data_IF_040990108092
#
_entry.id   IF_040990108092
#
_cell.length_a   1.000
_cell.length_b   1.000
_cell.length_c   1.000
_cell.angle_alpha   90.00
_cell.angle_beta   90.00
_cell.angle_gamma   90.00
#
_symmetry.space_group_name_H-M   'P 1'
#
loop_
_entity.id
_entity.type
_entity.pdbx_description
1 polymer ?
#
# COMPACT_ATOMS: atom_id res chain seq x y z
N UNK A 1 -14.45 6.75 -25.90
CA UNK A 1 -13.78 5.76 -26.88
C UNK A 1 -14.49 4.42 -25.86
N UNK A 2 -15.75 3.74 -26.56
CA UNK A 2 -16.33 2.61 -25.35
C UNK A 2 -15.60 1.13 -26.14
N UNK A 3 -15.43 0.39 -25.15
CA UNK A 3 -14.76 -0.98 -24.85
C UNK A 3 -15.39 -1.88 -24.38
N UNK A 4 -14.85 -2.98 -25.52
CA UNK A 4 -15.69 -4.54 -25.08
C UNK A 4 -15.18 -5.29 -24.67
N UNK A 5 -15.73 -5.43 -23.01
CA UNK A 5 -14.70 -6.68 -22.03
C UNK A 5 -15.59 -8.21 -22.93
N UNK A 6 -14.67 -8.50 -22.41
CA UNK A 6 -15.31 -10.28 -22.42
C UNK A 6 -14.37 -10.84 -21.08
N UNK A 7 -14.95 -11.45 -20.11
CA UNK A 7 -14.47 -12.03 -19.00
C UNK A 7 -14.69 -13.18 -19.07
N UNK A 8 -13.85 -14.51 -19.09
CA UNK A 8 -14.01 -15.80 -19.02
C UNK A 8 -13.39 -16.38 -17.52
N UNK A 9 -14.34 -16.95 -16.81
CA UNK A 9 -14.32 -17.40 -15.51
C UNK A 9 -13.78 -18.87 -16.02
N UNK A 10 -12.28 -18.98 -15.17
CA UNK A 10 -11.72 -20.46 -15.63
C UNK A 10 -11.04 -21.03 -14.40
N UNK A 11 -10.77 -22.31 -14.58
CA UNK A 11 -9.36 -23.23 -13.30
C UNK A 11 -7.81 -22.16 -13.99
N UNK A 12 -7.11 -22.40 -12.79
CA UNK A 12 -5.74 -22.46 -13.19
C UNK A 12 -5.30 -23.00 -14.30
N UNK A 13 -5.52 -24.24 -14.33
CA UNK A 13 -4.89 -24.78 -15.62
C UNK A 13 -5.00 -24.42 -16.96
N UNK A 14 -6.20 -23.55 -17.05
CA UNK A 14 -6.45 -22.57 -18.37
C UNK A 14 -6.41 -21.71 -18.22
N UNK A 15 -6.15 -21.40 -17.51
CA UNK A 15 -6.13 -19.34 -17.37
C UNK A 15 -4.68 -19.18 -18.52
N UNK A 16 -4.00 -19.40 -18.53
CA UNK A 16 -3.08 -19.17 -19.84
C UNK A 16 -3.34 -19.40 -20.96
N UNK A 17 -4.43 -20.64 -21.55
CA UNK A 17 -5.40 -21.14 -22.91
C UNK A 17 -5.93 -19.91 -22.61
N UNK A 18 -6.91 -19.46 -22.12
CA UNK A 18 -8.14 -18.39 -22.45
C UNK A 18 -7.10 -17.14 -22.35
N UNK A 19 -6.37 -16.77 -22.09
CA UNK A 19 -5.22 -15.08 -21.69
C UNK A 19 -4.75 -15.21 -23.31
N UNK A 20 -4.08 -16.53 -23.97
CA UNK A 20 -3.77 -16.65 -25.49
C UNK A 20 -4.97 -16.54 -26.43
N UNK A 21 -6.15 -17.25 -26.01
CA UNK A 21 -7.49 -17.52 -27.16
C UNK A 21 -7.64 -15.40 -27.14
N UNK A 22 -8.08 -15.16 -26.05
CA UNK A 22 -8.34 -13.22 -26.21
C UNK A 22 -7.23 -12.74 -26.96
N UNK A 23 -5.95 -12.48 -26.96
CA UNK A 23 -4.78 -11.81 -27.63
C UNK A 23 -5.40 -12.50 -29.10
N UNK A 24 -4.98 -13.84 -29.06
CA UNK A 24 -5.78 -13.95 -30.28
C UNK A 24 -6.43 -13.50 -31.28
N UNK A 25 -7.58 -13.41 -31.07
CA UNK A 25 -9.22 -13.16 -31.18
C UNK A 25 -8.91 -11.14 -31.16
N UNK A 26 -7.71 -10.78 -30.45
CA UNK A 26 -7.38 -9.08 -30.92
C UNK A 26 -7.59 -8.35 -29.37
N UNK A 27 -7.65 -8.97 -28.64
CA UNK A 27 -8.09 -8.19 -27.36
C UNK A 27 -6.90 -7.00 -26.83
N UNK A 28 -6.72 -5.95 -26.82
CA UNK A 28 -5.67 -5.05 -26.87
C UNK A 28 -5.06 -4.77 -25.17
N UNK A 29 -5.54 -5.58 -24.07
CA UNK A 29 -4.98 -6.32 -23.06
C UNK A 29 -5.66 -7.26 -22.60
N UNK A 30 -4.90 -8.47 -21.57
CA UNK A 30 -5.75 -9.03 -21.01
C UNK A 30 -4.68 -9.17 -19.27
N UNK A 31 -6.03 -9.13 -18.59
CA UNK A 31 -6.19 -8.91 -16.99
C UNK A 31 -6.50 -10.32 -16.28
N UNK A 32 -5.67 -10.79 -15.75
CA UNK A 32 -6.12 -12.25 -14.72
C UNK A 32 -6.60 -11.26 -12.85
N UNK A 33 -7.27 -11.73 -12.77
CA UNK A 33 -8.06 -11.74 -11.15
C UNK A 33 -8.57 -12.90 -10.97
N UNK A 34 -8.98 -12.82 -9.50
CA UNK A 34 -9.86 -13.37 -8.46
C UNK A 34 -10.57 -14.01 -8.71
N UNK A 35 -11.49 -14.76 -9.19
CA UNK A 35 -12.78 -15.35 -9.07
C UNK A 35 -13.81 -15.83 -7.62
N UNK A 36 -12.76 -16.05 -7.27
CA UNK A 36 -13.25 -17.09 -5.46
C UNK A 36 -12.59 -16.55 -4.17
N UNK A 37 -12.12 -15.15 -4.47
CA UNK A 37 -12.01 -14.78 -3.08
C UNK A 37 -11.27 -15.29 -2.22
N UNK A 38 -9.69 -15.76 -3.22
CA UNK A 38 -8.57 -16.32 -2.53
C UNK A 38 -7.38 -15.04 -2.59
N UNK A 39 -7.26 -14.83 -1.84
CA UNK A 39 -6.37 -13.64 -1.87
C UNK A 39 -4.65 -13.83 -1.61
N UNK A 40 -4.30 -13.83 -2.85
CA UNK A 40 -2.30 -13.77 -2.67
C UNK A 40 -1.85 -12.58 -2.67
N UNK A 41 -1.50 -12.40 -1.13
CA UNK A 41 -0.96 -11.14 -0.19
C UNK A 41 0.55 -10.82 -0.76
N UNK A 42 1.47 -11.80 -0.34
CA UNK A 42 2.85 -11.40 -1.01
C UNK A 42 3.49 -12.68 -1.33
N UNK A 43 3.77 -13.01 -3.02
CA UNK A 43 4.39 -13.80 -3.55
C UNK A 43 5.61 -14.13 -3.45
N UNK A 44 6.57 -15.42 -3.35
CA UNK A 44 8.12 -14.63 -3.39
C UNK A 44 8.63 -13.77 -4.41
N UNK A 45 9.97 -13.59 -4.46
CA UNK A 45 10.68 -13.29 -5.25
C UNK A 45 10.65 -14.36 -6.42
N UNK A 46 10.39 -13.70 -8.00
CA UNK A 46 9.77 -14.29 -8.93
C UNK A 46 8.90 -15.05 -9.02
N UNK A 47 8.22 -15.60 -8.07
CA UNK A 47 7.11 -16.19 -8.08
C UNK A 47 5.57 -15.80 -8.81
N UNK A 48 5.03 -16.20 -9.82
CA UNK A 48 3.68 -15.10 -9.97
C UNK A 48 2.76 -16.39 -9.72
N UNK A 49 2.07 -16.47 -8.63
CA UNK A 49 1.04 -17.46 -8.44
C UNK A 49 -0.25 -17.00 -8.85
N UNK A 50 -1.10 -18.10 -9.56
CA UNK A 50 -2.24 -17.35 -10.01
C UNK A 50 -3.31 -18.28 -9.24
N UNK A 51 -4.18 -17.54 -9.11
CA UNK A 51 -5.48 -18.08 -8.15
C UNK A 51 -6.33 -19.45 -8.89
N UNK A 52 -6.75 -20.58 -8.06
CA UNK A 52 -7.09 -21.57 -8.28
C UNK A 52 -8.54 -21.65 -9.32
N UNK A 53 -9.32 -20.21 -8.84
CA UNK A 53 -10.11 -19.57 -9.96
C UNK A 53 -9.94 -18.48 -10.34
N UNK A 54 -9.80 -18.64 -12.00
CA UNK A 54 -9.46 -17.05 -12.33
C UNK A 54 -10.11 -16.28 -13.09
N UNK A 55 -10.26 -14.94 -13.35
CA UNK A 55 -11.36 -14.68 -14.21
C UNK A 55 -10.07 -14.20 -15.11
N UNK A 56 -10.27 -14.30 -16.64
CA UNK A 56 -9.19 -13.25 -17.60
C UNK A 56 -10.24 -12.78 -18.17
N UNK A 57 -10.00 -11.57 -18.05
CA UNK A 57 -10.12 -10.69 -18.98
C UNK A 57 -9.49 -9.88 -20.18
N UNK A 58 -10.61 -9.68 -20.94
CA UNK A 58 -10.03 -9.00 -22.66
C UNK A 58 -10.71 -8.15 -22.88
N UNK A 59 -9.96 -7.12 -22.87
CA UNK A 59 -10.61 -5.17 -23.67
C UNK A 59 -10.24 -5.36 -25.54
N UNK A 60 -11.55 -5.04 -25.89
CA UNK A 60 -11.27 -4.94 -27.27
C UNK A 60 -12.25 -3.63 -27.46
N UNK A 61 -12.06 -2.88 -29.27
CA UNK A 61 -12.51 -1.99 -29.69
C UNK A 61 -13.68 -2.43 -29.71
N UNK A 62 -14.78 -1.23 -29.31
CA UNK A 62 -16.12 -1.47 -29.13
C UNK A 62 -16.73 -1.70 -30.29
N UNK A 63 -15.92 -1.14 -31.48
CA UNK A 63 -16.45 -1.81 -33.19
C UNK A 63 -15.98 -3.12 -33.38
N UNK A 64 -15.27 -4.03 -32.84
CA UNK A 64 -15.46 -5.58 -32.95
C UNK A 64 -16.61 -5.85 -32.95
N UNK A 65 -16.74 -7.38 -33.93
CA UNK A 65 -18.35 -8.04 -34.01
C UNK A 65 -18.22 -8.75 -32.84
N UNK A 66 -19.03 -8.77 -31.40
CA UNK A 66 -19.67 -9.67 -30.73
C UNK A 66 -19.67 -10.95 -30.58
N UNK A 67 -20.40 -10.77 -31.60
CA UNK A 67 -20.71 -12.83 -31.96
C UNK A 67 -19.54 -13.24 -32.60
N UNK A 68 -18.90 -12.49 -33.44
CA UNK A 68 -17.74 -13.22 -34.07
C UNK A 68 -16.56 -13.57 -33.07
N UNK A 69 -16.09 -12.73 -32.06
CA UNK A 69 -14.80 -12.55 -30.94
C UNK A 69 -15.55 -13.80 -30.20
N UNK A 70 -16.56 -13.92 -29.56
CA UNK A 70 -17.45 -14.94 -28.91
C UNK A 70 -17.59 -16.20 -29.33
N UNK A 71 -17.71 -16.56 -30.89
CA UNK A 71 -17.14 -17.38 -31.84
C UNK A 71 -15.98 -18.24 -31.89
N UNK A 72 -15.01 -17.09 -31.56
CA UNK A 72 -13.62 -17.81 -32.03
C UNK A 72 -13.43 -18.32 -30.54
N UNK A 73 -13.78 -17.18 -29.62
CA UNK A 73 -13.28 -17.60 -28.14
C UNK A 73 -13.81 -19.36 -27.49
N UNK A 74 -14.48 -19.41 -28.21
CA UNK A 74 -15.87 -20.50 -27.72
C UNK A 74 -14.86 -21.67 -28.74
N UNK A 75 -14.39 -21.57 -29.43
CA UNK A 75 -13.68 -22.35 -30.86
C UNK A 75 -12.50 -23.21 -30.04
N UNK A 76 -11.62 -22.06 -29.81
CA UNK A 76 -10.03 -21.76 -28.83
C UNK A 76 -10.70 -22.52 -27.63
N UNK A 77 -12.02 -22.17 -26.74
CA UNK A 77 -12.14 -23.14 -25.72
C UNK A 77 -12.23 -24.24 -25.70
N UNK A 78 -12.57 -24.60 -26.54
CA UNK A 78 -14.33 -25.91 -26.78
C UNK A 78 -13.65 -27.43 -25.47
N UNK A 79 -12.56 -27.40 -25.53
CA UNK A 79 -12.30 -28.20 -24.67
C UNK A 79 -12.01 -28.28 -23.00
N UNK A 80 -12.46 -27.06 -22.94
CA UNK A 80 -11.73 -26.43 -21.23
C UNK A 80 -13.35 -26.03 -20.63
N UNK A 81 -13.17 -26.14 -19.21
CA UNK A 81 -14.71 -25.29 -18.67
C UNK A 81 -14.86 -24.36 -18.25
N UNK A 82 -15.49 -23.48 -18.70
CA UNK A 82 -15.44 -22.00 -18.54
C UNK A 82 -17.01 -21.41 -18.78
N UNK A 83 -16.97 -19.97 -17.86
CA UNK A 83 -18.51 -19.11 -18.35
C UNK A 83 -17.76 -18.22 -18.84
N UNK A 84 -18.22 -17.49 -20.19
CA UNK A 84 -17.39 -16.26 -20.25
C UNK A 84 -19.39 -15.31 -20.10
N UNK A 85 -19.13 -13.91 -19.99
CA UNK A 85 -19.46 -12.56 -19.90
C UNK A 85 -18.81 -11.63 -20.78
N UNK A 86 -20.15 -10.83 -21.04
CA UNK A 86 -19.58 -9.81 -22.00
C UNK A 86 -19.99 -8.54 -20.92
N UNK A 87 -19.61 -6.93 -21.52
CA UNK A 87 -19.87 -5.97 -20.72
C UNK A 87 -19.32 -4.91 -21.65
N UNK A 88 -20.23 -3.77 -22.40
CA UNK A 88 -19.88 -2.44 -22.91
C UNK A 88 -19.43 -1.48 -21.79
N UNK A 89 -18.11 -0.90 -21.67
CA UNK A 89 -17.40 0.11 -20.91
C UNK A 89 -17.96 1.45 -21.64
N UNK A 90 -18.35 2.26 -20.91
CA UNK A 90 -18.49 3.24 -21.77
C UNK A 90 -17.08 4.58 -21.19
N UNK A 91 -16.60 5.19 -22.11
CA UNK A 91 -15.65 6.42 -22.07
C UNK A 91 -15.72 6.38 -20.46
N UNK A 92 -15.18 6.08 -19.20
CA UNK A 92 -15.22 6.79 -18.12
C UNK A 92 -13.86 7.76 -18.18
N UNK A 93 -14.43 8.98 -17.29
CA UNK A 93 -13.17 9.57 -16.79
C UNK A 93 -12.45 8.45 -15.01
N UNK A 94 -11.63 7.80 -15.55
CA UNK A 94 -11.37 6.62 -14.68
C UNK A 94 -10.87 7.31 -13.24
N UNK A 95 -10.13 8.93 -13.49
CA UNK A 95 -9.54 9.67 -12.71
C UNK A 95 -10.79 10.00 -11.52
N UNK A 96 -12.21 9.90 -11.91
CA UNK A 96 -12.84 10.38 -10.86
C UNK A 96 -13.73 9.11 -10.47
N UNK A 97 -13.97 7.99 -11.43
CA UNK A 97 -14.47 6.54 -10.77
C UNK A 97 -14.16 5.94 -9.02
N UNK A 98 -12.32 6.13 -8.65
CA UNK A 98 -12.32 5.58 -7.89
C UNK A 98 -12.47 7.17 -6.72
N UNK A 99 -12.38 8.03 -6.93
CA UNK A 99 -12.57 9.17 -5.81
C UNK A 99 -13.71 9.24 -5.22
N UNK A 100 -15.16 8.49 -6.41
CA UNK A 100 -16.28 8.04 -5.47
C UNK A 100 -16.24 7.19 -4.10
N UNK A 101 -15.30 6.10 -3.97
CA UNK A 101 -15.22 5.49 -3.20
C UNK A 101 -14.18 5.83 -2.15
N UNK A 102 -13.47 7.25 -2.42
CA UNK A 102 -12.88 7.18 -1.18
C UNK A 102 -13.36 8.27 -0.04
N UNK A 103 -13.75 7.83 1.42
CA UNK A 103 -14.31 8.52 1.98
C UNK A 103 -13.26 9.15 2.92
N UNK A 104 -13.76 10.38 4.23
CA UNK A 104 -12.62 10.44 5.31
C UNK A 104 -12.85 9.47 6.38
N UNK A 105 -11.18 9.07 6.67
CA UNK A 105 -11.34 8.09 7.50
C UNK A 105 -10.71 8.20 8.72
N UNK A 106 -11.13 7.76 10.29
CA UNK A 106 -10.45 7.82 11.33
C UNK A 106 -9.73 7.11 11.82
N UNK A 107 -8.77 7.23 12.39
CA UNK A 107 -7.45 6.44 12.99
C UNK A 107 -7.26 7.21 14.66
N UNK A 108 -8.05 6.11 15.38
CA UNK A 108 -7.72 6.59 17.03
C UNK A 108 -9.03 7.60 17.00
N UNK A 109 -8.29 8.88 18.02
CA UNK A 109 -9.40 9.54 18.42
C UNK A 109 -9.55 10.93 17.82
N UNK A 110 -8.11 11.17 17.23
CA UNK A 110 -7.68 12.50 17.24
C UNK A 110 -7.29 12.70 15.43
N UNK A 111 -6.75 11.76 15.07
CA UNK A 111 -6.33 12.07 13.45
C UNK A 111 -7.29 11.43 12.47
N UNK A 112 -7.47 12.54 11.27
CA UNK A 112 -8.53 11.80 10.21
C UNK A 112 -7.37 11.93 9.30
N UNK A 113 -7.98 11.01 8.15
CA UNK A 113 -7.69 10.87 6.69
C UNK A 113 -8.56 11.39 5.60
N UNK A 114 -8.11 12.72 5.27
CA UNK A 114 -9.60 13.05 4.21
C UNK A 114 -9.08 13.54 3.25
N UNK A 115 -9.92 12.80 1.71
CA UNK A 115 -9.66 13.32 0.97
C UNK A 115 -9.42 14.94 0.52
N UNK A 116 -8.93 15.56 -0.61
CA UNK A 116 -8.81 16.69 -0.90
C UNK A 116 -10.09 16.83 -1.22
N UNK A 117 -11.28 16.77 -2.00
CA UNK A 117 -12.36 16.80 -2.78
C UNK A 117 -13.60 16.69 -1.63
N UNK A 118 -13.08 16.06 0.05
CA UNK A 118 -14.12 16.14 0.86
C UNK A 118 -13.71 16.90 2.34
N UNK A 119 -14.97 17.78 2.39
CA UNK A 119 -14.31 18.39 3.61
C UNK A 119 -14.36 17.51 4.94
N UNK A 120 -13.40 17.93 5.71
CA UNK A 120 -12.96 17.24 7.14
C UNK A 120 -14.81 16.70 8.23
N UNK A 121 -15.01 15.62 8.32
CA UNK A 121 -16.33 15.53 9.28
C UNK A 121 -16.34 16.24 10.76
N UNK A 122 -14.67 16.58 11.32
CA UNK A 122 -14.34 17.08 12.53
C UNK A 122 -13.09 18.50 12.10
N UNK A 123 -13.72 19.05 12.08
CA UNK A 123 -12.91 20.24 11.20
C UNK A 123 -11.89 20.50 12.98
N UNK A 124 -11.89 20.24 14.12
CA UNK A 124 -11.08 20.30 15.18
C UNK A 124 -10.42 19.68 15.65
N UNK A 125 -10.22 18.38 15.04
CA UNK A 125 -9.28 17.58 14.43
C UNK A 125 -8.05 17.52 13.93
N UNK A 126 -6.91 16.48 14.14
CA UNK A 126 -6.39 16.68 13.02
C UNK A 126 -6.46 16.47 11.96
N UNK A 127 -6.25 16.60 10.47
CA UNK A 127 -6.94 16.51 9.68
C UNK A 127 -5.89 16.28 8.20
N UNK A 128 -5.26 15.09 8.04
CA UNK A 128 -4.72 14.67 7.34
C UNK A 128 -5.00 14.97 5.72
N UNK A 129 -4.84 15.99 5.25
CA UNK A 129 -5.39 16.00 3.69
C UNK A 129 -3.98 15.06 2.60
N UNK A 130 -5.12 14.39 1.78
CA UNK A 130 -4.43 13.03 0.92
C UNK A 130 -4.90 13.28 -0.23
N UNK A 131 -4.37 13.47 -1.49
CA UNK A 131 -4.27 13.50 -2.86
C UNK A 131 -4.30 11.81 -2.85
N UNK A 132 -5.58 10.70 -3.44
CA UNK A 132 -5.40 9.01 -3.63
C UNK A 132 -4.64 9.38 -4.64
N UNK A 133 -3.41 10.16 -4.99
CA UNK A 133 -2.67 9.74 -6.56
C UNK A 133 -1.82 8.41 -6.59
N UNK A 134 -0.83 8.48 -7.17
CA UNK A 134 -0.70 7.19 -7.65
C UNK A 134 0.94 6.53 -7.04
N UNK A 135 1.03 7.49 -5.69
CA UNK A 135 1.68 6.27 -4.69
C UNK A 135 0.93 5.39 -3.71
N UNK A 136 1.41 4.77 -3.22
CA UNK A 136 1.12 3.63 -2.26
C UNK A 136 1.34 4.39 -0.94
N UNK A 137 -0.06 3.94 -0.02
CA UNK A 137 -0.17 4.41 1.38
C UNK A 137 -1.29 5.44 1.12
N UNK A 138 -2.69 5.13 0.77
CA UNK A 138 -3.70 5.96 1.25
C UNK A 138 -4.48 6.02 2.48
N UNK A 139 -4.31 5.29 3.36
CA UNK A 139 -4.81 4.68 4.60
C UNK A 139 -5.72 3.74 4.40
N UNK A 140 -6.44 3.25 3.42
CA UNK A 140 -7.20 2.12 3.13
C UNK A 140 -6.59 1.14 3.66
N UNK A 141 -5.25 0.42 2.95
CA UNK A 141 -4.54 -0.68 3.79
C UNK A 141 -4.71 -0.71 5.37
N UNK A 142 -5.11 -1.77 6.04
CA UNK A 142 -4.80 -2.34 7.27
C UNK A 142 -3.73 -2.20 7.82
N UNK A 143 -2.49 -2.32 7.23
CA UNK A 143 -0.95 -1.92 7.81
C UNK A 143 -0.46 -0.36 8.12
N UNK A 144 -1.05 0.60 7.44
CA UNK A 144 -0.98 1.90 7.03
C UNK A 144 -2.37 2.33 8.20
N UNK A 145 -3.77 1.64 8.27
CA UNK A 145 -4.43 2.07 9.42
C UNK A 145 -3.71 1.63 11.06
N UNK A 146 -3.08 0.83 11.26
CA UNK A 146 -2.23 0.13 12.31
C UNK A 146 -1.12 0.75 12.74
N UNK A 147 -0.78 1.56 11.46
CA UNK A 147 0.47 2.54 12.16
C UNK A 147 0.06 3.80 12.02
N UNK A 148 -1.22 4.50 11.71
CA UNK A 148 -1.29 5.68 12.01
C UNK A 148 -2.38 5.49 13.35
N UNK A 149 -3.02 4.43 13.68
CA UNK A 149 -3.57 4.56 15.50
C UNK A 149 -2.32 4.23 16.15
N UNK A 150 -1.48 3.91 15.74
CA UNK A 150 0.17 3.83 16.89
C UNK A 150 0.62 5.52 17.20
N UNK A 151 0.25 6.18 15.71
CA UNK A 151 0.82 7.46 15.75
C UNK A 151 -0.19 8.19 16.93
N UNK A 152 -1.30 8.13 17.03
CA UNK A 152 -2.50 9.01 17.37
C UNK A 152 -2.69 8.31 19.05
N UNK A 153 -2.32 7.09 19.32
CA UNK A 153 -1.80 6.61 20.76
C UNK A 153 -0.96 7.63 21.60
N UNK A 154 0.04 7.44 20.26
CA UNK A 154 1.37 7.57 21.39
C UNK A 154 2.15 9.29 21.16
N UNK A 155 1.40 9.80 19.98
CA UNK A 155 2.01 11.12 19.71
C UNK A 155 0.89 12.17 20.19
N UNK A 156 -0.49 11.83 19.97
CA UNK A 156 -1.14 13.02 20.55
C UNK A 156 -1.59 13.11 21.39
N UNK A 157 -1.45 12.23 22.24
CA UNK A 157 -1.87 12.45 23.91
C UNK A 157 -0.42 13.50 24.19
N UNK A 158 0.96 13.02 24.08
CA UNK A 158 2.15 13.08 24.63
C UNK A 158 3.59 14.58 24.47
N UNK A 159 2.28 15.85 23.84
CA UNK A 159 3.06 16.60 23.22
C UNK A 159 4.73 16.16 22.97
N UNK A 160 4.71 15.51 22.00
CA UNK A 160 6.28 15.22 21.48
C UNK A 160 6.81 15.84 20.75
N UNK A 161 6.35 17.48 20.46
CA UNK A 161 7.12 18.22 20.01
C UNK A 161 8.93 18.35 19.45
N UNK A 162 9.37 17.66 20.24
CA UNK A 162 10.93 17.38 20.01
C UNK A 162 11.44 16.31 19.63
N UNK A 163 10.89 15.25 19.84
CA UNK A 163 10.66 13.90 18.56
C UNK A 163 11.13 14.07 17.33
N UNK A 164 12.17 13.37 16.88
CA UNK A 164 12.14 13.53 15.57
C UNK A 164 11.74 11.60 15.21
N UNK A 165 11.56 11.40 14.03
CA UNK A 165 10.95 10.22 13.18
C UNK A 165 11.68 9.66 12.27
N UNK A 166 11.81 9.01 11.47
CA UNK A 166 12.30 7.99 10.92
C UNK A 166 11.18 6.90 10.03
N UNK A 167 10.31 7.85 8.69
CA UNK A 167 9.66 6.86 8.34
C UNK A 167 10.74 6.26 6.88
N UNK A 168 10.69 5.03 6.91
CA UNK A 168 11.45 4.20 6.01
C UNK A 168 10.85 3.36 5.00
N UNK A 169 10.72 3.69 3.57
CA UNK A 169 9.69 3.06 2.84
C UNK A 169 8.18 4.07 2.98
N UNK A 170 8.49 5.15 3.24
CA UNK A 170 7.58 6.20 3.25
C UNK A 170 6.94 6.31 2.25
N UNK A 171 6.37 6.12 0.99
CA UNK A 171 5.69 6.40 -0.16
C UNK A 171 4.85 7.53 -0.30
N UNK A 172 3.95 7.89 -0.21
CA UNK A 172 2.88 9.01 -0.08
C UNK A 172 3.43 9.75 1.27
N UNK A 173 4.17 9.72 2.27
CA UNK A 173 4.74 10.05 3.10
C UNK A 173 3.41 10.39 4.84
N UNK A 174 2.25 9.34 4.17
CA UNK A 174 1.25 9.64 5.64
C UNK A 174 1.68 9.73 6.98
N UNK A 175 2.56 8.49 6.98
CA UNK A 175 3.08 8.20 8.42
C UNK A 175 3.69 9.41 8.65
N UNK A 176 4.92 9.99 7.99
CA UNK A 176 5.78 11.16 8.45
C UNK A 176 5.05 12.55 8.39
N UNK A 177 4.15 12.73 7.57
CA UNK A 177 3.01 13.60 7.48
C UNK A 177 2.03 13.39 8.83
N UNK A 178 1.20 12.55 9.12
CA UNK A 178 0.54 12.07 10.41
C UNK A 178 1.19 12.45 11.62
N UNK A 179 2.41 12.07 11.98
CA UNK A 179 3.61 12.09 13.15
C UNK A 179 3.82 13.36 13.36
N UNK A 180 4.15 14.53 12.15
CA UNK A 180 4.46 15.51 11.93
C UNK A 180 3.48 16.78 12.25
N UNK A 181 1.81 16.63 12.06
CA UNK A 181 0.69 16.81 12.77
C UNK A 181 0.22 16.85 13.74
N UNK A 182 0.65 15.53 14.45
CA UNK A 182 -0.39 15.19 15.70
C UNK A 182 0.99 15.52 16.79
N UNK A 183 1.97 15.98 16.58
CA UNK A 183 3.02 17.05 16.96
C UNK A 183 4.45 16.73 17.13
N UNK A 184 5.30 15.76 16.28
CA UNK A 184 6.94 15.92 16.40
C UNK A 184 7.23 16.74 15.78
N UNK A 185 8.56 17.30 15.91
CA UNK A 185 9.61 18.36 15.96
C UNK A 185 9.98 17.90 14.24
N UNK A 186 10.24 17.13 13.50
CA UNK A 186 10.82 16.54 12.25
C UNK A 186 10.34 15.29 11.70
N UNK A 187 10.34 14.95 10.69
CA UNK A 187 10.42 13.26 10.38
C UNK A 187 11.76 13.49 9.02
N UNK A 188 12.08 12.58 9.20
CA UNK A 188 12.95 12.19 7.46
C UNK A 188 12.14 10.78 6.86
N UNK A 189 11.83 11.02 5.66
CA UNK A 189 11.40 9.86 4.69
C UNK A 189 12.13 9.35 4.02
N UNK A 190 12.20 8.38 3.71
CA UNK A 190 12.98 7.13 2.78
C UNK A 190 12.53 6.33 2.02
N UNK A 191 12.77 6.73 0.81
CA UNK A 191 11.99 5.66 -0.12
C UNK A 191 12.95 5.23 -1.70
N UNK A 192 13.06 3.92 -1.76
CA UNK A 192 13.83 3.36 -2.90
C UNK A 192 13.24 4.19 -4.69
N UNK A 193 11.83 4.88 -4.64
CA UNK A 193 10.84 5.27 -5.23
C UNK A 193 11.77 6.80 -5.39
N UNK A 194 11.94 7.64 -6.34
CA UNK A 194 11.78 8.98 -6.65
C UNK A 194 10.53 9.63 -6.71
N UNK A 195 9.63 8.79 -7.13
CA UNK A 195 7.94 9.19 -7.32
C UNK A 195 7.41 9.36 -6.17
N UNK A 196 7.76 8.10 -4.93
CA UNK A 196 7.66 8.05 -3.63
C UNK A 196 7.99 9.89 -2.65
N UNK A 197 9.10 10.00 -3.20
CA UNK A 197 9.82 11.08 -2.33
C UNK A 197 9.27 12.65 -3.02
N UNK A 198 8.67 12.66 -4.58
CA UNK A 198 7.69 13.82 -5.14
C UNK A 198 6.60 13.94 -4.16
N UNK A 199 5.45 12.47 -3.91
CA UNK A 199 4.37 12.24 -3.69
C UNK A 199 4.53 13.44 -2.12
N UNK A 200 5.36 12.72 -1.37
CA UNK A 200 6.27 12.96 -0.09
C UNK A 200 5.83 14.64 0.22
N UNK A 201 7.06 15.10 -0.88
CA UNK A 201 6.82 16.39 -0.55
C UNK A 201 5.36 17.00 -0.73
N UNK A 202 4.63 16.85 -1.73
CA UNK A 202 3.66 17.20 -2.46
C UNK A 202 2.49 17.18 -1.11
N UNK A 203 2.37 16.02 -1.21
CA UNK A 203 1.36 15.80 0.37
C UNK A 203 2.20 16.40 1.40
N UNK A 204 3.14 16.78 1.93
CA UNK A 204 3.58 17.78 3.02
C UNK A 204 3.17 19.18 2.99
N UNK A 205 3.74 19.61 1.67
CA UNK A 205 2.46 21.19 1.57
C UNK A 205 1.41 21.30 1.78
N UNK A 206 0.79 20.42 1.07
CA UNK A 206 -1.04 19.93 1.19
C UNK A 206 -1.36 20.80 2.90
N UNK A 207 -0.45 19.93 3.68
CA UNK A 207 -0.87 19.58 5.24
C UNK A 207 0.15 20.87 5.52
N UNK A 208 0.96 21.28 5.26
CA UNK A 208 1.67 22.98 5.71
C UNK A 208 2.50 22.13 6.84
N UNK A 209 3.34 20.73 6.61
CA UNK A 209 4.39 20.20 7.57
C UNK A 209 5.53 19.97 6.68
N UNK A 210 6.06 20.55 5.27
CA UNK A 210 6.41 20.67 4.23
C UNK A 210 8.40 20.99 4.97
N UNK A 211 8.44 21.83 5.77
CA UNK A 211 9.44 22.61 6.59
C UNK A 211 9.96 21.69 7.58
N UNK A 212 9.06 20.35 8.14
CA UNK A 212 9.57 19.87 8.98
C UNK A 212 9.97 18.04 8.04
N UNK A 213 9.68 18.01 7.00
CA UNK A 213 9.90 16.83 6.47
C UNK A 213 11.24 16.86 5.39
N UNK A 214 12.32 15.71 5.60
CA UNK A 214 12.76 15.74 4.64
C UNK A 214 12.96 14.56 3.81
N UNK A 215 13.38 14.17 2.38
CA UNK A 215 13.67 13.03 1.71
C UNK A 215 14.19 12.68 1.39
N UNK A 216 14.78 11.17 0.93
CA UNK A 216 15.49 10.94 0.78
C UNK A 216 16.12 9.42 -0.01
N UNK A 217 16.38 9.18 -1.03
CA UNK A 217 17.03 7.61 -1.79
C UNK A 217 17.81 7.11 -0.66
N UNK A 218 18.08 5.76 -0.11
CA UNK A 218 18.79 5.25 0.61
C UNK A 218 20.03 5.36 0.24
N UNK A 219 20.34 5.64 -0.51
CA UNK A 219 22.15 5.79 -0.23
C UNK A 219 22.81 7.14 0.27
N UNK A 220 21.95 8.18 -0.31
CA UNK A 220 21.78 9.63 0.14
C UNK A 220 21.85 9.80 1.48
N UNK A 221 20.41 8.55 1.59
CA UNK A 221 20.40 8.40 3.16
C UNK A 221 21.44 8.31 3.74
N UNK A 222 21.90 6.89 3.76
CA UNK A 222 23.24 6.53 4.32
C UNK A 222 24.58 7.40 4.72
N UNK A 223 24.72 8.25 3.28
CA UNK A 223 25.84 9.15 3.28
C UNK A 223 25.74 10.79 4.04
N UNK A 224 24.47 10.40 4.36
CA UNK A 224 24.34 11.69 5.36
C UNK A 224 23.85 11.49 6.54
N UNK A 225 23.46 10.78 6.62
CA UNK A 225 22.90 10.29 7.40
C UNK A 225 23.45 8.75 8.51
N UNK A 226 24.64 8.26 8.79
CA UNK A 226 24.66 7.25 9.09
C UNK A 226 24.88 7.32 10.69
N UNK A 227 24.98 8.24 11.09
CA UNK A 227 25.36 8.72 12.65
C UNK A 227 23.73 9.22 13.25
N UNK A 228 22.96 9.00 12.35
CA UNK A 228 21.66 10.06 13.03
C UNK A 228 21.19 9.17 13.83
N UNK A 229 20.19 9.36 14.94
CA UNK A 229 19.24 8.70 15.60
C UNK A 229 18.25 9.21 15.98
N UNK A 230 16.96 8.44 16.10
CA UNK A 230 15.43 8.99 15.95
C UNK A 230 14.67 8.61 17.06
N UNK A 231 13.81 9.29 18.12
CA UNK A 231 12.99 8.90 18.93
C UNK A 231 12.20 7.40 18.42
N UNK A 232 11.50 7.92 17.16
CA UNK A 232 10.87 7.06 16.87
C UNK A 232 11.12 6.52 15.36
N UNK A 233 10.96 5.36 14.91
CA UNK A 233 11.73 4.46 13.63
C UNK A 233 10.26 3.97 13.53
N UNK A 234 9.44 4.18 12.15
CA UNK A 234 8.66 3.65 11.71
C UNK A 234 9.21 2.78 10.14
N UNK A 235 8.86 2.12 9.60
CA UNK A 235 8.90 1.10 8.69
C UNK A 235 7.46 0.40 8.00
N UNK A 236 6.98 0.66 7.48
CA UNK A 236 5.49 -0.23 6.77
C UNK A 236 5.89 -0.92 5.34
N UNK A 237 6.53 -1.60 5.18
CA UNK A 237 7.30 -2.75 3.66
C UNK A 237 7.07 -3.90 4.31
N UNK A 238 7.42 -4.66 3.26
CA UNK A 238 6.93 -6.04 2.79
C UNK A 238 7.97 -6.46 4.22
N UNK A 239 8.10 -7.71 4.74
CA UNK A 239 8.64 -8.68 5.72
C UNK A 239 10.20 -8.61 5.09
N UNK A 240 10.33 -9.42 4.12
CA UNK A 240 11.79 -10.02 3.65
C UNK A 240 12.51 -8.85 4.07
N UNK A 241 12.80 -7.52 3.31
CA UNK A 241 13.13 -6.29 3.55
C UNK A 241 13.34 -5.85 5.15
N UNK A 242 12.08 -5.74 6.01
CA UNK A 242 12.22 -5.91 7.36
C UNK A 242 13.38 -6.01 7.92
N UNK A 243 12.88 -7.83 8.07
CA UNK A 243 14.46 -8.49 8.62
C UNK A 243 15.70 -7.98 8.00
N UNK A 244 16.21 -7.93 6.67
CA UNK A 244 17.55 -7.73 6.21
C UNK A 244 17.95 -6.25 7.21
N UNK A 245 17.08 -5.29 7.12
CA UNK A 245 17.13 -4.03 7.67
C UNK A 245 17.15 -3.85 8.64
N UNK A 246 16.78 -4.90 9.87
CA UNK A 246 16.89 -4.79 11.15
C UNK A 246 18.25 -4.56 11.87
N UNK A 247 19.16 -4.65 11.68
CA UNK A 247 20.54 -3.92 12.56
C UNK A 247 20.13 -2.18 11.75
N UNK A 248 19.92 -1.96 10.82
CA UNK A 248 20.08 -0.75 10.20
C UNK A 248 19.28 -0.15 10.62
N UNK A 249 18.05 -0.38 11.39
CA UNK A 249 17.26 0.13 11.86
C UNK A 249 17.03 0.70 13.21
N UNK A 250 17.82 -0.44 13.71
CA UNK A 250 18.02 -0.43 15.05
C UNK A 250 19.21 0.58 15.23
N UNK A 251 20.18 0.90 14.80
CA UNK A 251 21.29 1.53 14.70
C UNK A 251 20.62 3.27 14.77
N UNK A 252 19.74 3.47 13.87
CA UNK A 252 18.64 4.59 14.06
C UNK A 252 18.00 4.76 14.87
N UNK A 253 17.36 3.95 15.43
CA UNK A 253 16.72 4.07 17.11
C UNK A 253 17.75 4.85 17.74
N UNK A 254 17.13 5.58 18.69
CA UNK A 254 17.81 5.99 20.23
C UNK A 254 17.64 4.85 21.03
N UNK A 255 18.28 4.77 22.26
CA UNK A 255 18.25 4.22 23.69
C UNK A 255 16.79 4.77 23.92
N UNK A 256 15.68 3.57 24.19
CA UNK A 256 14.52 3.90 24.40
C UNK A 256 13.73 4.25 23.72
N UNK A 257 14.18 4.87 22.10
CA UNK A 257 13.21 4.94 21.16
C UNK A 257 12.28 4.16 20.84
N UNK A 258 11.29 4.45 20.34
CA UNK A 258 10.54 3.25 19.74
C UNK A 258 10.89 2.75 18.45
N UNK A 259 10.66 1.52 17.72
CA UNK A 259 10.22 0.93 16.66
C UNK A 259 8.76 0.27 15.78
N UNK A 260 8.27 0.75 15.23
CA UNK A 260 7.37 0.33 14.71
C UNK A 260 7.20 -0.55 13.47
N UNK A 261 6.91 -1.73 13.02
CA UNK A 261 7.00 -2.27 12.14
C UNK A 261 5.66 -2.49 11.23
N UNK A 262 5.12 -2.44 10.27
CA UNK A 262 4.24 -3.29 9.26
C UNK A 262 4.50 -3.08 8.39
N UNK A 263 3.27 -3.78 7.00
CA UNK A 263 3.75 -4.87 6.14
C UNK A 263 3.80 -6.04 6.26
N UNK A 264 3.33 -6.83 7.44
CA UNK A 264 3.95 -8.00 7.79
C UNK A 264 3.01 -8.68 7.97
N UNK A 265 2.23 -9.60 7.44
CA UNK A 265 1.46 -11.07 7.11
C UNK A 265 1.25 -11.78 9.13
N UNK A 266 0.47 -12.03 9.55
CA UNK A 266 0.20 -13.43 10.48
C UNK A 266 0.98 -14.33 10.36
N UNK A 267 1.20 -14.92 9.37
CA UNK A 267 2.23 -15.77 9.28
C UNK A 267 3.74 -15.82 9.67
N UNK A 268 4.12 -14.23 9.03
CA UNK A 268 5.63 -14.03 9.00
C UNK A 268 5.91 -13.14 10.55
N UNK A 269 4.96 -12.95 11.71
CA UNK A 269 4.76 -11.89 12.55
C UNK A 269 6.24 -12.07 13.56
N UNK A 270 6.14 -13.92 13.61
CA UNK A 270 7.16 -14.30 14.95
C UNK A 270 8.21 -14.10 14.03
N UNK A 271 8.71 -14.38 13.15
CA UNK A 271 10.22 -14.64 12.29
C UNK A 271 10.61 -13.08 12.21
N UNK A 272 9.89 -12.08 11.82
CA UNK A 272 10.16 -10.53 11.96
C UNK A 272 10.28 -10.41 13.47
N UNK A 273 9.90 -10.77 14.59
CA UNK A 273 9.39 -10.27 15.81
C UNK A 273 10.41 -10.73 16.33
N UNK A 274 11.55 -11.93 16.24
CA UNK A 274 12.55 -12.51 16.39
C UNK A 274 13.99 -12.25 16.04
N UNK A 275 13.60 -11.24 14.77
CA UNK A 275 14.96 -10.35 14.09
C UNK A 275 14.84 -9.51 15.03
N UNK A 276 14.02 -8.57 15.50
CA UNK A 276 14.07 -7.61 16.06
C UNK A 276 14.52 -7.35 17.69
N UNK A 277 13.70 -8.65 18.47
CA UNK A 277 13.68 -8.71 19.55
C UNK A 277 15.42 -9.26 20.17
N UNK A 278 16.67 -9.20 18.98
CA UNK A 278 18.02 -9.46 19.38
C UNK A 278 18.07 -7.49 19.62
N UNK A 279 17.84 -6.56 19.68
CA UNK A 279 17.50 -5.23 19.25
C UNK A 279 16.79 -4.20 20.49
N UNK A 280 16.24 -4.99 20.22
CA UNK A 280 14.20 -4.17 21.24
C UNK A 280 13.56 -5.39 21.91
N UNK A 281 13.40 -4.66 22.80
CA UNK A 281 12.11 -5.07 23.88
C UNK A 281 10.80 -5.41 23.38
N UNK A 282 10.61 -6.34 22.51
CA UNK A 282 9.12 -6.20 21.85
C UNK A 282 7.78 -6.43 22.47
N UNK A 283 6.80 -5.57 22.31
CA UNK A 283 5.31 -6.07 22.85
C UNK A 283 4.54 -6.69 22.48
N UNK A 284 3.47 -6.99 22.75
CA UNK A 284 2.80 -7.84 22.05
C UNK A 284 2.22 -7.42 20.49
N UNK A 285 2.01 -8.65 19.76
CA UNK A 285 1.57 -8.27 18.75
C UNK A 285 0.04 -7.79 18.00
N UNK A 286 0.12 -6.25 17.41
CA UNK A 286 -0.93 -5.89 17.28
C UNK A 286 -1.52 -6.15 16.02
N UNK A 287 -3.38 -6.88 15.57
CA UNK A 287 -3.35 -7.79 14.74
C UNK A 287 -4.77 -7.12 14.04
N UNK A 288 -4.83 -6.71 12.40
CA UNK A 288 -6.19 -6.22 11.88
C UNK A 288 -5.55 -7.00 10.53
N UNK A 289 -7.39 -7.67 10.60
CA UNK A 289 -7.36 -8.69 9.39
C UNK A 289 -6.01 -9.62 9.22
N UNK A 290 -5.20 -9.78 8.05
CA UNK A 290 -4.53 -10.67 8.09
C UNK A 290 -2.81 -10.08 8.28
N UNK A 291 -3.44 -8.74 9.00
CA UNK A 291 -1.91 -8.06 8.96
C UNK A 291 -1.22 -7.67 10.30
N UNK A 292 -0.29 -7.54 10.37
CA UNK A 292 -0.05 -7.04 11.80
C UNK A 292 1.00 -5.88 11.81
N UNK A 293 0.50 -5.16 12.93
CA UNK A 293 2.11 -4.31 13.85
C UNK A 293 2.78 -4.89 14.90
N UNK A 294 4.31 -4.73 14.73
CA UNK A 294 5.28 -5.17 16.09
C UNK A 294 5.41 -3.53 16.57
N UNK A 295 5.99 -3.32 17.48
CA UNK A 295 5.89 -2.28 18.03
C UNK A 295 6.91 -3.08 18.94
N UNK A 296 8.02 -2.18 19.67
CA UNK A 296 9.22 -2.18 20.46
C UNK A 296 10.04 -1.02 21.41
N UNK A 297 10.74 -1.31 21.82
CA UNK A 297 11.51 -0.34 22.58
C UNK A 297 13.07 -0.96 22.88
N UNK A 298 13.45 0.49 22.08
CA UNK A 298 15.06 -0.28 21.92
C UNK A 298 16.13 -0.30 23.26
N UNK A 299 16.92 -1.23 23.33
CA UNK A 299 17.60 -1.58 24.66
C UNK A 299 18.57 -1.26 24.83
#
# INVERSE_FOLDING_TARGET
MSWLQISINTKKNHAELAENCLFSAGAQTVTLTDAADQPILEPGPNETPVWNTVIVTGLFNFENNEQNLLAEINHCLADTSYSCTTEILEDQNWTRAWMEHFHAMQFGKHLWVCPLHIEPPEPDATNLRLDPGLAFGTGTHPTTSLCLRWLDQNIGLNNKAQENILDYGCGSGILAIAACMLGTGRADGVDIDPQALIATQNNAETNNVSKKITTWLPDAYQKHHAKTQYDIVMANILSGPLAELAPMLARHTKENGDIVLSGILKEQAEAVRDVYGEFFEMDSTVYEEDWVLLHGIKT
#
